data_IF_612466520894
#
_entry.id   IF_612466520894
#
_cell.length_a   1.000
_cell.length_b   1.000
_cell.length_c   1.000
_cell.angle_alpha   90.00
_cell.angle_beta   90.00
_cell.angle_gamma   90.00
#
_symmetry.space_group_name_H-M   'P 1'
#
loop_
_entity.id
_entity.type
_entity.pdbx_description
1 polymer ?
#
# COMPACT_ATOMS: atom_id res chain seq x y z
N UNK A 1 -26.18 14.82 -15.36
CA UNK A 1 -24.23 14.35 -15.02
C UNK A 1 -23.99 15.71 -15.90
N UNK A 2 -23.55 17.30 -15.35
CA UNK A 2 -22.86 18.06 -15.87
C UNK A 2 -21.52 18.14 -16.68
N UNK A 3 -21.30 18.61 -17.63
CA UNK A 3 -19.84 18.28 -17.97
C UNK A 3 -19.24 19.49 -17.55
N UNK A 4 -18.27 19.76 -16.83
CA UNK A 4 -17.55 20.39 -16.81
C UNK A 4 -16.30 20.83 -17.59
N UNK A 5 -15.96 22.13 -18.10
CA UNK A 5 -15.40 22.72 -19.66
C UNK A 5 -14.60 23.47 -18.74
N UNK A 6 -13.12 22.77 -18.93
CA UNK A 6 -11.96 23.68 -18.69
C UNK A 6 -11.58 24.16 -19.85
N UNK A 7 -11.11 25.66 -19.60
CA UNK A 7 -9.69 26.00 -20.85
C UNK A 7 -8.36 25.55 -20.94
N UNK A 8 -8.24 25.40 -22.39
CA UNK A 8 -6.84 24.89 -22.66
C UNK A 8 -5.39 25.67 -22.07
N UNK A 9 -5.91 26.95 -21.79
CA UNK A 9 -4.87 27.92 -21.48
C UNK A 9 -4.46 27.07 -19.67
N UNK A 10 -5.75 26.97 -19.38
CA UNK A 10 -5.35 26.37 -17.76
C UNK A 10 -4.63 25.26 -17.41
N UNK A 11 -4.57 24.35 -18.56
CA UNK A 11 -4.14 23.41 -18.10
C UNK A 11 -2.54 23.54 -18.87
N UNK A 12 -2.53 24.05 -19.94
CA UNK A 12 -1.27 24.68 -20.23
C UNK A 12 -0.64 25.26 -19.38
N UNK A 13 -0.55 26.09 -18.41
CA UNK A 13 -0.30 26.20 -17.29
C UNK A 13 0.75 25.70 -16.38
N UNK A 14 -0.14 24.57 -15.69
CA UNK A 14 -0.10 24.00 -14.90
C UNK A 14 1.36 22.77 -15.59
N UNK A 15 0.93 22.50 -16.29
CA UNK A 15 2.28 21.43 -17.61
C UNK A 15 3.39 22.72 -18.09
N UNK A 16 3.40 23.79 -18.35
CA UNK A 16 4.76 25.00 -18.33
C UNK A 16 5.31 24.81 -16.79
N UNK A 17 4.49 25.13 -15.58
CA UNK A 17 5.20 24.92 -14.71
C UNK A 17 6.17 23.82 -14.42
N UNK A 18 5.18 22.52 -14.68
CA UNK A 18 5.34 21.58 -14.30
C UNK A 18 6.84 20.87 -14.12
N UNK A 19 7.29 21.35 -15.92
CA UNK A 19 8.84 21.42 -16.85
C UNK A 19 9.63 21.75 -16.51
N UNK A 20 9.12 22.97 -15.66
CA UNK A 20 10.09 24.55 -15.18
C UNK A 20 10.90 23.73 -13.99
N UNK A 21 10.31 23.04 -13.35
CA UNK A 21 11.22 22.28 -12.42
C UNK A 21 12.81 21.53 -12.85
N UNK A 22 13.61 21.64 -12.13
CA UNK A 22 14.71 21.20 -12.33
C UNK A 22 15.06 20.18 -12.23
N UNK A 23 14.44 19.31 -11.22
CA UNK A 23 14.40 17.82 -10.22
C UNK A 23 12.87 17.12 -10.08
N UNK A 24 12.89 16.29 -11.17
CA UNK A 24 11.76 15.82 -11.20
C UNK A 24 12.19 14.64 -10.44
N UNK A 25 11.71 14.59 -9.29
CA UNK A 25 12.52 13.47 -8.34
C UNK A 25 11.96 12.29 -8.02
N UNK A 26 13.10 11.54 -8.25
CA UNK A 26 12.41 9.71 -7.91
C UNK A 26 12.63 9.36 -6.34
N UNK A 27 11.79 9.72 -5.90
CA UNK A 27 10.80 9.02 -4.61
C UNK A 27 11.52 9.61 -3.61
N UNK A 28 10.94 10.62 -3.13
CA UNK A 28 11.03 11.45 -1.64
C UNK A 28 10.66 10.67 -0.56
N UNK A 29 11.54 10.82 0.49
CA UNK A 29 11.31 10.44 1.66
C UNK A 29 11.47 11.42 2.77
N UNK A 30 11.96 12.81 2.34
CA UNK A 30 12.08 13.65 3.26
C UNK A 30 11.09 14.20 3.94
N UNK A 31 10.72 15.27 5.82
CA UNK A 31 9.76 15.61 6.12
C UNK A 31 9.27 16.96 4.82
N UNK A 32 8.08 16.91 5.13
CA UNK A 32 7.14 17.70 3.41
C UNK A 32 6.70 18.92 4.47
N UNK A 33 8.16 20.13 4.39
CA UNK A 33 8.46 21.56 4.18
C UNK A 33 7.14 22.17 3.22
N UNK A 34 7.31 21.56 2.13
CA UNK A 34 6.61 22.33 1.06
C UNK A 34 5.48 21.56 0.19
N UNK A 35 4.15 21.45 -0.61
CA UNK A 35 3.83 20.86 -1.00
C UNK A 35 4.43 20.40 -2.14
N UNK A 36 4.56 19.19 -2.94
CA UNK A 36 4.12 18.45 -4.13
C UNK A 36 2.94 17.80 -4.82
N UNK A 37 2.63 18.19 -5.69
CA UNK A 37 1.30 18.85 -6.21
C UNK A 37 1.12 18.15 -7.93
N UNK A 38 0.37 17.98 -8.45
CA UNK A 38 -1.25 17.66 -7.77
C UNK A 38 -1.22 15.78 -8.90
N UNK A 39 -2.71 15.24 -8.08
CA UNK A 39 -3.12 14.37 -9.44
C UNK A 39 -4.89 14.51 -9.32
N UNK A 40 -5.61 14.73 -10.69
CA UNK A 40 -6.56 14.69 -11.16
C UNK A 40 -7.48 13.78 -11.79
N UNK A 41 -8.47 13.71 -11.40
CA UNK A 41 -9.15 12.74 -11.92
C UNK A 41 -10.00 13.07 -13.28
N UNK A 42 -9.81 12.40 -14.06
CA UNK A 42 -10.00 12.85 -16.12
C UNK A 42 -9.30 13.04 -16.52
N UNK A 43 -8.94 14.11 -17.32
CA UNK A 43 -8.22 13.70 -18.79
C UNK A 43 -6.24 14.04 -18.37
N UNK A 44 -5.88 13.49 -16.81
CA UNK A 44 -4.97 13.40 -16.33
C UNK A 44 -4.16 14.47 -15.42
N UNK A 45 -3.72 14.07 -15.02
CA UNK A 45 -2.55 14.56 -14.24
C UNK A 45 -2.15 13.67 -12.80
N UNK A 46 -0.02 13.03 -12.84
CA UNK A 46 0.05 12.39 -12.58
C UNK A 46 0.71 12.78 -11.17
N UNK A 47 0.98 12.05 -10.18
CA UNK A 47 2.48 11.99 -8.84
C UNK A 47 2.81 10.72 -8.43
N UNK A 48 3.68 11.12 -7.80
CA UNK A 48 4.98 10.01 -7.08
C UNK A 48 5.27 10.48 -5.91
N UNK A 49 4.18 10.77 -4.91
CA UNK A 49 4.79 10.97 -3.23
C UNK A 49 4.50 9.53 -2.41
N UNK A 50 4.94 9.38 -1.23
CA UNK A 50 4.64 8.53 -0.78
C UNK A 50 4.40 9.05 0.54
N UNK A 51 3.81 10.27 1.14
CA UNK A 51 2.74 10.79 1.90
C UNK A 51 2.28 11.74 1.40
N UNK A 52 0.87 12.15 1.61
CA UNK A 52 -0.15 13.21 1.25
C UNK A 52 -0.72 13.48 2.32
N UNK A 53 -0.43 15.08 2.46
CA UNK A 53 -1.56 15.79 3.66
C UNK A 53 -3.40 16.22 3.30
N UNK A 54 -4.16 16.17 3.36
CA UNK A 54 -5.41 16.09 3.34
C UNK A 54 -5.53 17.78 3.21
N UNK A 55 -4.54 18.77 3.15
CA UNK A 55 -5.06 20.55 3.18
C UNK A 55 -4.67 20.90 2.05
N UNK A 56 -4.13 20.37 0.96
CA UNK A 56 -4.01 20.89 -0.33
C UNK A 56 -4.37 19.86 -1.44
N UNK A 57 -4.61 18.64 -0.71
CA UNK A 57 -4.92 17.28 -2.20
C UNK A 57 -6.41 17.28 -2.55
N UNK A 58 -6.66 17.25 -3.54
CA UNK A 58 -8.31 16.88 -3.89
C UNK A 58 -8.62 15.51 -4.35
N UNK A 59 -7.62 14.55 -3.60
CA UNK A 59 -7.79 12.92 -3.75
C UNK A 59 -9.24 12.52 -2.99
N UNK A 60 -10.06 11.87 -4.01
CA UNK A 60 -10.83 11.72 -2.98
C UNK A 60 -12.01 13.09 -2.74
N UNK A 61 -11.69 13.79 -2.46
CA UNK A 61 -12.48 15.13 -2.30
C UNK A 61 -13.38 15.43 -3.54
N UNK A 62 -15.00 15.02 -3.27
CA UNK A 62 -15.83 15.35 -3.52
C UNK A 62 -17.30 16.23 -2.76
N UNK A 63 -17.55 16.82 -3.67
CA UNK A 63 -18.93 17.86 -2.95
C UNK A 63 -19.98 18.04 -3.81
N UNK A 64 -21.52 17.64 -2.71
CA UNK A 64 -22.57 17.14 -3.57
C UNK A 64 -23.24 18.38 -3.01
N UNK A 65 -24.69 18.19 -3.30
CA UNK A 65 -25.87 19.21 -2.21
C UNK A 65 -26.37 18.56 -1.52
N UNK A 66 -25.85 17.34 -1.02
CA UNK A 66 -26.30 17.06 0.31
C UNK A 66 -25.28 16.11 1.31
N UNK A 67 -23.72 15.63 0.14
CA UNK A 67 -22.53 15.01 0.99
C UNK A 67 -21.36 15.86 0.39
N UNK A 68 -20.58 15.84 1.17
CA UNK A 68 -18.88 15.90 1.16
C UNK A 68 -18.33 15.01 1.83
N UNK A 69 -17.43 14.39 0.11
CA UNK A 69 -16.30 13.29 0.96
C UNK A 69 -14.79 14.53 0.98
N UNK A 70 -13.80 14.16 2.08
CA UNK A 70 -12.80 14.51 2.06
C UNK A 70 -11.63 13.67 2.47
N UNK A 71 -10.66 13.75 1.80
CA UNK A 71 -9.10 12.49 2.32
C UNK A 71 -9.08 12.92 4.03
N UNK A 72 -8.58 11.53 4.53
CA UNK A 72 -8.17 11.53 5.61
C UNK A 72 -7.02 11.62 6.00
N UNK A 73 -6.45 10.56 4.81
CA UNK A 73 -5.16 9.89 4.81
C UNK A 73 -5.11 9.19 3.64
N UNK A 74 -3.61 9.43 2.56
CA UNK A 74 -3.67 8.37 1.52
C UNK A 74 -2.34 8.19 1.79
N UNK A 75 -1.62 6.96 1.29
CA UNK A 75 -0.39 6.17 0.92
C UNK A 75 -0.40 5.69 -0.25
N UNK A 76 1.10 5.29 -1.22
CA UNK A 76 1.54 4.07 -1.98
C UNK A 76 2.13 3.30 -1.44
N UNK A 77 1.52 1.74 -2.09
CA UNK A 77 2.03 0.67 -2.26
C UNK A 77 2.73 0.09 -3.23
N UNK A 78 3.95 0.47 -4.19
CA UNK A 78 4.38 -0.04 -5.21
C UNK A 78 3.57 0.76 -6.28
N UNK A 79 3.05 0.00 -7.09
CA UNK A 79 1.77 1.19 -8.10
C UNK A 79 0.32 1.21 -7.97
N UNK A 80 -0.16 0.93 -6.58
CA UNK A 80 -1.15 0.94 -6.07
C UNK A 80 -1.24 2.02 -5.02
N UNK A 81 -2.12 2.95 -4.88
CA UNK A 81 -2.53 3.64 -3.54
C UNK A 81 -4.00 3.02 -2.78
N UNK A 82 -3.65 3.74 -1.81
CA UNK A 82 -4.98 3.72 -0.67
C UNK A 82 -4.92 4.97 -0.31
N UNK A 83 -6.42 4.86 0.13
CA UNK A 83 -6.84 6.15 0.89
C UNK A 83 -8.24 6.10 1.60
N UNK A 84 -8.25 6.67 2.90
CA UNK A 84 -9.02 6.90 3.69
C UNK A 84 -10.34 8.10 3.60
N UNK A 85 -11.18 7.93 2.89
CA UNK A 85 -11.95 9.20 2.52
C UNK A 85 -13.11 9.33 3.16
N UNK A 86 -13.63 10.42 3.90
CA UNK A 86 -14.82 9.90 5.23
C UNK A 86 -15.58 11.01 4.25
N UNK A 87 -16.64 11.12 4.79
CA UNK A 87 -18.09 11.07 4.19
C UNK A 87 -18.92 12.04 5.19
N UNK A 88 -19.16 13.26 5.05
CA UNK A 88 -20.04 14.05 6.38
C UNK A 88 -21.50 14.78 5.22
N UNK A 89 -22.71 14.69 5.49
CA UNK A 89 -23.75 15.21 5.35
C UNK A 89 -23.68 16.98 5.43
N UNK A 90 -24.21 17.71 4.47
CA UNK A 90 -23.59 18.71 4.45
C UNK A 90 -24.89 19.46 5.31
N UNK A 91 -25.87 19.29 5.29
CA UNK A 91 -27.39 19.30 6.94
C UNK A 91 -27.22 19.35 8.30
N UNK A 92 -25.53 18.57 8.24
CA UNK A 92 -25.47 17.87 9.35
C UNK A 92 -26.09 16.76 9.98
N UNK A 93 -27.13 16.46 8.93
CA UNK A 93 -27.54 14.99 9.94
C UNK A 93 -26.36 13.47 9.25
N UNK A 94 -26.73 12.77 10.62
CA UNK A 94 -25.80 11.45 10.69
C UNK A 94 -25.62 10.32 8.79
N UNK A 95 -24.79 10.53 8.53
CA UNK A 95 -24.77 9.95 7.39
C UNK A 95 -25.25 8.29 7.64
N UNK A 96 -26.45 8.47 6.70
CA UNK A 96 -27.24 6.89 6.68
C UNK A 96 -26.17 5.92 5.24
N UNK A 97 -25.98 4.75 5.28
CA UNK A 97 -25.18 4.08 4.56
C UNK A 97 -25.49 2.58 4.96
N UNK A 98 -25.16 1.87 3.33
CA UNK A 98 -25.55 0.18 3.73
C UNK A 98 -24.83 -0.63 3.98
N UNK A 99 -23.56 -0.01 3.57
CA UNK A 99 -22.50 -0.89 4.16
C UNK A 99 -21.89 -0.66 5.63
N UNK A 100 -21.44 0.67 6.18
CA UNK A 100 -20.80 1.28 7.10
C UNK A 100 -21.60 1.65 8.05
N UNK A 101 -21.17 1.31 9.42
CA UNK A 101 -21.76 1.95 10.72
C UNK A 101 -21.00 3.58 10.66
N UNK A 102 -22.16 4.07 11.33
CA UNK A 102 -22.02 5.68 11.03
C UNK A 102 -21.24 5.91 12.46
N UNK A 103 -20.07 6.54 12.34
CA UNK A 103 -19.22 7.34 13.67
C UNK A 103 -19.84 8.27 14.40
N UNK A 104 -19.42 8.39 15.83
CA UNK A 104 -20.20 9.26 16.54
C UNK A 104 -20.25 10.64 16.27
N UNK A 105 -19.27 11.12 15.42
CA UNK A 105 -19.74 12.26 14.61
C UNK A 105 -20.56 12.50 13.30
N UNK A 106 -21.17 11.51 13.23
CA UNK A 106 -22.12 11.75 12.38
C UNK A 106 -21.43 10.94 10.87
N UNK A 107 -19.90 10.95 10.66
CA UNK A 107 -19.63 11.32 9.17
C UNK A 107 -19.09 9.22 9.14
N UNK A 108 -19.09 8.69 7.78
CA UNK A 108 -18.20 7.77 7.25
C UNK A 108 -16.89 7.55 7.08
N UNK A 109 -16.38 6.65 6.93
CA UNK A 109 -14.74 7.14 6.51
C UNK A 109 -14.73 5.25 6.25
N UNK A 110 -14.35 5.62 4.94
CA UNK A 110 -14.27 4.21 3.67
C UNK A 110 -12.71 3.85 3.25
N UNK A 111 -12.37 2.61 2.80
CA UNK A 111 -10.94 2.44 2.06
C UNK A 111 -11.55 2.82 0.60
N UNK A 112 -10.86 3.44 -0.15
CA UNK A 112 -10.76 3.52 -1.91
C UNK A 112 -9.12 3.08 -1.90
N UNK A 113 -9.26 2.14 -3.41
CA UNK A 113 -7.93 1.45 -3.81
C UNK A 113 -7.94 2.42 -5.30
N UNK A 114 -6.44 2.69 -5.92
CA UNK A 114 -6.27 3.43 -7.48
C UNK A 114 -5.08 2.39 -7.48
N UNK A 115 -5.44 1.13 -8.50
CA UNK A 115 -4.58 0.54 -9.40
C UNK A 115 -4.07 1.21 -10.44
N UNK A 116 -2.77 1.64 -10.51
CA UNK A 116 -1.61 2.71 -11.38
C UNK A 116 -1.29 1.56 -12.47
N UNK A 117 -1.10 1.42 -13.26
CA UNK A 117 -0.40 0.69 -14.50
C UNK A 117 0.10 2.10 -15.38
N UNK A 118 1.56 2.18 -15.77
CA UNK A 118 2.18 2.54 -16.94
C UNK A 118 2.47 1.60 -17.49
N UNK A 119 2.42 1.18 -19.49
CA UNK A 119 2.63 0.62 -20.20
C UNK A 119 2.55 1.57 -21.68
N UNK A 120 3.76 0.30 -22.33
CA UNK A 120 4.27 0.97 -23.70
C UNK A 120 3.89 2.53 -23.70
N UNK A 121 4.05 3.19 -22.90
CA UNK A 121 4.11 4.54 -22.96
C UNK A 121 2.68 5.52 -22.66
N UNK A 122 1.76 4.54 -22.30
CA UNK A 122 0.35 4.92 -21.76
C UNK A 122 0.31 4.94 -20.19
N UNK A 123 -0.43 5.91 -19.86
CA UNK A 123 -0.76 5.52 -18.28
C UNK A 123 -2.31 5.39 -18.20
N UNK A 124 -2.40 4.61 -16.71
CA UNK A 124 -4.19 4.23 -16.86
C UNK A 124 -4.33 3.86 -14.95
N UNK A 125 -5.53 3.98 -14.74
CA UNK A 125 -6.18 3.78 -13.71
C UNK A 125 -7.33 2.79 -13.28
N UNK A 126 -7.64 2.44 -12.10
CA UNK A 126 -8.58 1.65 -12.05
C UNK A 126 -8.78 1.67 -10.06
N UNK A 127 -10.14 3.02 -10.17
CA UNK A 127 -10.51 3.29 -9.06
C UNK A 127 -11.40 2.23 -8.71
N UNK A 128 -11.66 2.33 -7.21
CA UNK A 128 -12.64 0.56 -6.42
C UNK A 128 -12.98 1.42 -5.07
N UNK A 129 -13.77 1.17 -4.26
CA UNK A 129 -13.70 0.97 -3.06
C UNK A 129 -13.54 -0.16 -2.13
N UNK A 130 -13.30 -0.38 -1.21
CA UNK A 130 -13.20 -1.99 -0.14
C UNK A 130 -14.50 -2.63 -0.68
N UNK A 131 -15.50 -2.14 -0.35
CA UNK A 131 -16.68 -2.80 -0.66
C UNK A 131 -17.19 -3.57 -2.15
N UNK A 132 -15.51 -2.86 -3.34
CA UNK A 132 -15.92 -4.12 -3.88
C UNK A 132 -14.98 -5.02 -4.49
N UNK A 133 -14.07 -5.42 -2.76
CA UNK A 133 -13.81 -6.26 -2.52
C UNK A 133 -11.92 -6.58 -3.66
N UNK A 134 -11.26 -5.46 -3.63
CA UNK A 134 -10.16 -4.88 -4.45
C UNK A 134 -9.12 -6.29 -4.16
N UNK A 135 -8.51 -7.26 -5.50
CA UNK A 135 -7.18 -7.90 -5.15
C UNK A 135 -5.67 -7.55 -4.80
N UNK A 136 -6.33 -5.68 -4.45
CA UNK A 136 -4.84 -5.00 -3.96
C UNK A 136 -5.03 -5.23 -2.60
N UNK A 137 -4.54 -6.00 -1.47
CA UNK A 137 -4.80 -6.14 -0.45
C UNK A 137 -3.54 -5.78 0.61
N UNK A 138 -2.67 -4.72 0.37
CA UNK A 138 -1.33 -3.73 0.97
C UNK A 138 -1.36 -2.59 1.49
N UNK A 139 -3.01 -1.90 2.15
CA UNK A 139 -3.05 -1.11 2.87
C UNK A 139 -2.26 -1.19 4.05
N UNK A 140 -1.88 -0.48 4.31
CA UNK A 140 -1.01 0.02 6.08
C UNK A 140 -1.98 -0.23 6.87
N UNK A 141 -1.76 -0.90 8.19
CA UNK A 141 -2.63 -0.52 9.47
C UNK A 141 -3.31 0.15 10.06
N UNK A 142 -2.46 1.22 9.80
CA UNK A 142 -2.38 3.16 10.43
C UNK A 142 -3.54 3.59 9.44
N UNK A 143 -3.91 3.01 8.07
CA UNK A 143 -4.83 3.33 7.49
C UNK A 143 -6.09 2.56 7.73
N UNK A 144 -6.41 1.11 7.27
CA UNK A 144 -7.21 0.51 7.99
C UNK A 144 -8.10 0.91 9.28
N UNK A 145 -6.97 1.25 10.58
CA UNK A 145 -7.55 1.75 11.69
C UNK A 145 -8.17 3.22 11.48
N UNK A 146 -8.53 3.98 10.57
CA UNK A 146 -9.16 5.46 10.12
C UNK A 146 -10.28 4.54 9.54
N UNK A 147 -11.31 3.29 8.98
CA UNK A 147 -11.95 3.24 8.65
C UNK A 147 -13.18 2.85 9.24
N UNK A 148 -14.37 3.45 9.25
CA UNK A 148 -15.26 3.19 10.00
C UNK A 148 -15.79 1.46 9.97
N UNK A 149 -16.23 1.46 11.20
CA UNK A 149 -16.99 -0.38 11.47
C UNK A 149 -17.69 -0.67 9.95
N UNK A 150 -17.97 -1.86 9.77
CA UNK A 150 -18.94 -2.42 8.73
C UNK A 150 -20.26 -3.16 9.70
N UNK A 151 -21.09 -3.07 8.95
CA UNK A 151 -22.71 -3.27 9.28
C UNK A 151 -22.63 -4.77 9.52
N UNK A 152 -21.87 -5.57 8.24
CA UNK A 152 -21.83 -6.82 7.52
C UNK A 152 -20.98 -7.39 7.90
N UNK A 153 -20.43 -8.70 8.83
CA UNK A 153 -19.28 -9.21 8.43
C UNK A 153 -18.72 -9.94 7.64
N UNK A 154 -20.01 -10.49 7.01
CA UNK A 154 -19.19 -11.35 5.69
C UNK A 154 -19.11 -10.66 4.24
N UNK A 155 -19.15 -9.84 4.57
CA UNK A 155 -18.89 -8.37 3.41
C UNK A 155 -17.57 -8.02 2.61
N UNK A 156 -16.97 -8.16 1.37
CA UNK A 156 -16.29 -7.93 0.34
C UNK A 156 -15.02 -6.96 1.64
N UNK A 157 -15.68 -5.81 1.70
CA UNK A 157 -14.89 -4.72 2.80
C UNK A 157 -14.04 -5.67 3.86
N UNK A 158 -14.55 -6.44 4.73
CA UNK A 158 -13.98 -7.07 5.89
C UNK A 158 -13.08 -7.95 5.03
N UNK A 159 -13.40 -8.75 4.43
CA UNK A 159 -12.54 -9.46 3.58
C UNK A 159 -11.59 -8.65 3.00
N UNK A 160 -11.66 -7.83 2.04
CA UNK A 160 -10.07 -6.88 2.07
C UNK A 160 -9.45 -6.50 3.20
N UNK A 161 -10.27 -5.87 4.03
CA UNK A 161 -9.17 -4.99 5.55
C UNK A 161 -8.53 -6.58 6.00
N UNK A 162 -9.31 -8.17 6.20
CA UNK A 162 -8.44 -8.84 6.72
C UNK A 162 -7.23 -9.05 6.13
N UNK A 163 -7.28 -9.11 4.40
CA UNK A 163 -6.14 -9.21 3.63
C UNK A 163 -5.48 -8.47 3.76
N UNK A 164 -5.27 -7.37 4.29
CA UNK A 164 -4.88 -6.20 4.40
C UNK A 164 -3.81 -6.73 5.78
N UNK A 165 -4.44 -7.31 7.17
CA UNK A 165 -3.82 -7.08 8.11
C UNK A 165 -2.79 -8.45 7.67
N UNK A 166 -3.40 -9.48 7.40
CA UNK A 166 -2.73 -10.75 7.05
C UNK A 166 -1.30 -10.31 6.63
N UNK A 167 -1.27 -9.90 5.20
CA UNK A 167 -0.22 -9.16 4.37
C UNK A 167 0.59 -8.43 5.48
N UNK A 168 0.45 -7.30 6.24
CA UNK A 168 1.19 -6.67 7.74
C UNK A 168 1.67 -7.28 8.47
N UNK A 169 0.95 -8.75 8.86
CA UNK A 169 1.20 -9.17 9.90
C UNK A 169 2.41 -10.62 9.16
N UNK A 170 2.72 -10.48 7.62
CA UNK A 170 4.43 -11.45 7.19
C UNK A 170 5.42 -10.81 7.96
N UNK A 171 6.35 -11.97 8.47
CA UNK A 171 7.25 -11.30 9.01
C UNK A 171 8.09 -10.57 8.02
N UNK A 172 9.21 -9.81 8.78
CA UNK A 172 10.50 -9.17 7.78
C UNK A 172 11.84 -9.77 8.48
N UNK A 173 12.38 -10.58 7.52
CA UNK A 173 13.23 -11.52 7.78
C UNK A 173 14.86 -10.38 7.39
N UNK A 174 15.69 -10.93 8.19
CA UNK A 174 17.32 -10.21 8.14
C UNK A 174 18.16 -10.62 6.86
N UNK A 175 19.05 -10.51 6.90
CA UNK A 175 20.12 -11.29 6.06
C UNK A 175 21.07 -11.94 6.40
N UNK A 176 20.95 -13.37 6.49
CA UNK A 176 21.37 -14.43 7.20
C UNK A 176 20.37 -15.46 8.18
N UNK A 177 19.42 -14.88 7.92
CA UNK A 177 18.36 -15.63 8.91
C UNK A 177 17.81 -16.48 8.32
N UNK A 178 17.84 -17.83 8.40
CA UNK A 178 17.32 -19.04 8.47
C UNK A 178 16.31 -19.30 8.58
N UNK A 179 15.55 -20.07 7.63
CA UNK A 179 13.77 -19.69 7.63
C UNK A 179 12.93 -20.84 7.11
N UNK A 180 12.14 -21.69 7.62
CA UNK A 180 11.06 -22.56 7.17
C UNK A 180 9.73 -22.26 6.79
N UNK A 181 9.78 -22.74 5.70
CA UNK A 181 8.06 -21.94 4.97
C UNK A 181 7.38 -22.85 5.60
N UNK A 182 5.99 -22.76 5.51
CA UNK A 182 5.04 -22.98 6.42
C UNK A 182 4.69 -24.40 5.45
N UNK A 183 4.97 -24.37 4.10
CA UNK A 183 4.68 -25.56 2.89
C UNK A 183 5.66 -25.15 1.65
N UNK A 184 6.33 -26.83 1.49
CA UNK A 184 7.39 -26.65 0.31
C UNK A 184 6.49 -25.90 -0.29
N UNK A 185 8.09 -24.94 -1.15
CA UNK A 185 7.39 -24.43 -2.98
C UNK A 185 8.24 -25.18 -3.88
N UNK A 186 7.27 -25.65 -4.90
CA UNK A 186 7.48 -25.75 -6.25
C UNK A 186 8.24 -24.66 -6.65
N UNK A 187 9.56 -25.08 -7.22
CA UNK A 187 9.96 -23.82 -8.20
C UNK A 187 9.59 -24.22 -9.84
N UNK A 188 10.38 -23.21 -10.68
CA UNK A 188 10.08 -23.52 -11.99
C UNK A 188 10.35 -24.56 -12.54
N UNK A 189 11.88 -25.11 -11.87
CA UNK A 189 12.86 -26.37 -12.59
C UNK A 189 11.74 -27.57 -11.94
N UNK A 190 10.62 -27.78 -11.69
CA UNK A 190 10.21 -28.61 -10.81
C UNK A 190 10.28 -29.13 -9.03
N UNK A 191 11.60 -28.58 -8.86
CA UNK A 191 12.04 -29.10 -7.15
C UNK A 191 11.59 -28.30 -6.42
N UNK A 192 11.46 -28.77 -4.86
CA UNK A 192 10.96 -27.95 -3.75
C UNK A 192 11.77 -27.45 -3.32
N UNK A 193 11.68 -26.13 -2.49
CA UNK A 193 12.44 -25.70 -1.33
C UNK A 193 11.55 -25.08 -0.29
N UNK A 194 11.70 -26.15 1.20
CA UNK A 194 11.28 -25.31 2.48
C UNK A 194 11.85 -24.59 3.13
N UNK A 195 13.14 -25.02 3.59
CA UNK A 195 14.68 -24.23 4.19
C UNK A 195 15.20 -23.26 3.79
N UNK A 196 15.17 -22.12 3.32
CA UNK A 196 15.99 -21.02 3.15
C UNK A 196 16.23 -19.80 3.89
N UNK A 197 18.17 -19.45 3.48
CA UNK A 197 18.21 -18.37 4.06
C UNK A 197 17.96 -17.36 3.01
N UNK A 198 17.96 -15.75 4.09
CA UNK A 198 17.48 -14.62 3.39
C UNK A 198 19.07 -14.05 3.07
N UNK A 199 19.31 -13.24 1.80
CA UNK A 199 20.41 -13.06 1.33
C UNK A 199 20.18 -12.16 -0.08
N UNK A 200 21.29 -11.66 -0.50
CA UNK A 200 20.89 -11.05 -1.38
C UNK A 200 22.37 -10.70 -2.71
N UNK A 201 21.48 -10.52 -3.93
CA UNK A 201 22.39 -10.19 -5.22
C UNK A 201 22.49 -9.11 -5.51
N UNK A 202 23.86 -8.93 -6.14
CA UNK A 202 23.88 -7.67 -6.41
C UNK A 202 23.47 -8.13 -7.95
N UNK A 203 22.94 -7.11 -9.16
CA UNK A 203 22.65 -6.48 -10.42
C UNK A 203 22.82 -5.00 -10.71
N UNK A 204 24.17 -5.08 -11.06
CA UNK A 204 24.92 -3.40 -11.32
C UNK A 204 24.87 -2.87 -9.95
N UNK A 205 24.44 -1.92 -9.86
CA UNK A 205 24.79 -0.95 -7.68
C UNK A 205 23.72 -1.21 -7.22
N UNK A 206 22.64 -2.40 -7.96
CA UNK A 206 21.52 -2.70 -6.45
C UNK A 206 21.49 -3.79 -6.06
N UNK A 207 21.13 -3.77 -4.88
CA UNK A 207 21.39 -5.10 -3.79
C UNK A 207 19.61 -5.26 -4.34
N UNK A 208 19.48 -6.70 -4.57
CA UNK A 208 18.48 -7.37 -4.58
C UNK A 208 18.11 -8.68 -3.69
N UNK A 209 17.08 -8.21 -3.44
CA UNK A 209 16.59 -9.95 -1.98
C UNK A 209 16.08 -10.88 -3.12
N UNK A 210 17.29 -11.92 -2.11
CA UNK A 210 16.88 -13.44 -2.54
C UNK A 210 16.92 -14.40 -1.55
N UNK A 211 16.88 -15.81 -1.79
CA UNK A 211 16.78 -16.76 -0.57
C UNK A 211 18.14 -17.82 -0.94
N UNK A 212 18.73 -18.13 -0.49
CA UNK A 212 19.37 -19.32 -0.39
C UNK A 212 18.87 -20.79 -0.24
N UNK A 213 18.58 -21.92 -1.04
CA UNK A 213 17.97 -23.32 -1.10
C UNK A 213 19.00 -23.75 -0.08
N UNK A 214 18.55 -24.76 1.34
CA UNK A 214 19.47 -24.85 2.04
C UNK A 214 20.06 -26.64 1.69
N UNK A 215 19.07 -27.16 0.88
CA UNK A 215 19.15 -28.39 0.27
C UNK A 215 20.44 -28.33 -0.99
N UNK A 216 19.75 -27.15 -2.09
CA UNK A 216 21.16 -26.89 -2.75
C UNK A 216 21.72 -25.89 -2.94
N UNK A 217 21.71 -24.95 -2.36
CA UNK A 217 22.60 -23.78 -2.32
C UNK A 217 22.24 -22.77 -3.29
N UNK A 218 21.28 -23.58 -4.23
CA UNK A 218 20.82 -22.69 -5.43
C UNK A 218 20.04 -21.01 -4.70
N UNK A 219 20.01 -20.21 -5.33
CA UNK A 219 19.54 -18.76 -5.18
C UNK A 219 17.83 -18.65 -5.93
N UNK A 220 17.05 -18.63 -5.19
CA UNK A 220 15.72 -18.47 -5.51
C UNK A 220 15.01 -16.82 -5.09
N UNK A 221 14.14 -16.00 -5.55
CA UNK A 221 12.87 -15.35 -5.49
C UNK A 221 11.83 -15.71 -4.67
N UNK A 222 11.68 -15.89 -4.22
CA UNK A 222 9.93 -15.87 -2.75
C UNK A 222 9.38 -14.35 -3.04
N UNK A 223 8.44 -14.16 -2.66
CA UNK A 223 7.41 -13.16 -2.66
C UNK A 223 7.05 -12.68 -1.51
N UNK A 224 6.92 -12.09 -0.73
CA UNK A 224 6.56 -11.66 0.45
C UNK A 224 5.41 -12.69 1.00
N UNK A 225 4.29 -12.91 0.48
CA UNK A 225 3.46 -13.66 0.12
C UNK A 225 3.65 -15.28 0.89
N UNK A 226 4.89 -15.88 0.68
CA UNK A 226 5.41 -17.13 0.06
C UNK A 226 5.39 -16.99 2.10
N UNK A 227 6.19 -16.18 2.46
CA UNK A 227 6.21 -15.84 3.78
C UNK A 227 5.62 -16.11 4.94
N UNK A 228 3.87 -16.10 4.23
CA UNK A 228 3.06 -16.31 4.98
C UNK A 228 3.23 -17.04 6.21
N UNK A 229 2.69 -17.70 7.36
CA UNK A 229 3.37 -18.31 8.66
C UNK A 229 4.65 -19.09 8.26
N UNK A 230 5.52 -18.55 7.98
CA UNK A 230 6.99 -19.12 7.66
C UNK A 230 7.54 -18.65 9.59
N UNK A 231 8.64 -20.03 9.85
CA UNK A 231 9.06 -19.83 11.17
C UNK A 231 10.54 -19.56 11.07
N UNK A 232 10.92 -18.78 11.88
CA UNK A 232 12.53 -18.05 11.97
C UNK A 232 13.52 -19.59 12.65
N UNK A 233 13.86 -20.37 11.77
CA UNK A 233 14.92 -21.81 12.64
C UNK A 233 16.31 -20.54 13.26
N UNK A 234 17.19 -20.06 12.91
CA UNK A 234 18.01 -18.75 13.23
C UNK A 234 18.45 -18.00 12.97
N UNK A 235 18.87 -16.70 14.04
CA UNK A 235 19.00 -15.67 13.10
C UNK A 235 20.30 -15.37 13.37
N UNK A 236 20.49 -14.32 12.43
CA UNK A 236 21.91 -13.54 11.63
C UNK A 236 22.63 -13.20 13.01
N UNK A 237 21.50 -12.42 13.88
CA UNK A 237 21.77 -11.27 15.24
C UNK A 237 22.35 -12.40 16.21
N UNK A 238 21.85 -13.27 16.57
CA UNK A 238 22.60 -14.19 17.68
C UNK A 238 23.64 -15.16 17.24
N UNK A 239 23.91 -15.17 16.41
CA UNK A 239 24.61 -15.75 15.81
C UNK A 239 26.28 -14.98 16.02
N UNK A 240 26.14 -13.29 15.60
CA UNK A 240 26.75 -12.17 16.05
C UNK A 240 26.98 -11.65 17.71
N UNK A 241 26.31 -12.34 18.49
CA UNK A 241 26.34 -11.40 19.75
C UNK A 241 26.10 -12.65 20.68
N UNK A 242 26.86 -13.41 21.70
CA UNK A 242 26.54 -14.07 22.70
C UNK A 242 25.76 -14.04 23.68
N UNK A 243 25.18 -12.54 23.88
CA UNK A 243 24.02 -12.46 25.05
C UNK A 243 22.94 -12.28 23.94
N UNK A 244 22.46 -11.69 22.78
CA UNK A 244 21.35 -11.99 21.85
C UNK A 244 20.97 -13.53 21.94
N UNK A 245 21.80 -14.31 21.88
CA UNK A 245 21.82 -15.78 21.62
C UNK A 245 21.11 -16.70 22.76
N UNK A 246 21.63 -16.22 24.04
CA UNK A 246 21.21 -16.85 25.36
C UNK A 246 19.66 -16.11 25.83
N UNK A 247 19.11 -14.52 24.87
CA UNK A 247 18.28 -14.21 25.54
C UNK A 247 17.15 -14.65 24.39
N UNK A 248 17.74 -15.07 23.04
CA UNK A 248 16.67 -15.99 22.27
C UNK A 248 16.52 -17.19 22.34
N UNK A 249 17.43 -18.02 23.08
CA UNK A 249 17.10 -19.54 23.72
C UNK A 249 16.36 -20.12 24.73
N UNK A 250 15.73 -18.59 25.35
CA UNK A 250 15.13 -19.02 26.57
C UNK A 250 13.69 -18.13 26.11
N UNK A 251 13.08 -18.77 25.38
CA UNK A 251 11.63 -18.39 24.36
C UNK A 251 10.70 -19.19 23.59
N UNK A 252 11.34 -20.44 24.27
CA UNK A 252 10.62 -21.57 23.44
C UNK A 252 9.17 -21.87 24.70
#
# INVERSE_FOLDING_TARGET
>A
MAILKFSTSAVAAQIAHARACKTFLPNWNGPVDRPALILIVGNGVHLRSNGIDGTTTRLCNFESDRRRTELVKACKVGSTWYAAAKVTSLDGTPVEDATYVTDANGSITFGAVFLTRYDDGCWGYKDMEESAGPNASRAPLALIELLSDLKDPDSYARDWRQRCRDWAAIPDYAEGDKIKLAKPVTLTDGSTCQIVTATHYKRGRQKRRCYRIEETGGLVRLSKATLAGSELLSSAKGAASPVLAEYLAGRE
#
